data_IF_525478480645
#
_entry.id   IF_525478480645
#
_cell.length_a   1.000
_cell.length_b   1.000
_cell.length_c   1.000
_cell.angle_alpha   90.00
_cell.angle_beta   90.00
_cell.angle_gamma   90.00
#
_symmetry.space_group_name_H-M   'P 1'
#
loop_
_entity.id
_entity.type
_entity.pdbx_description
1 polymer ?
#
# COMPACT_ATOMS: atom_id res chain seq x y z
N UNK A 1 -4.18 11.20 -20.32
CA UNK A 1 -4.73 11.00 -19.00
C UNK A 1 -3.57 10.60 -18.20
N UNK A 2 -3.86 11.48 -16.85
CA UNK A 2 -3.23 11.70 -16.12
C UNK A 2 -3.37 10.09 -14.52
N UNK A 3 -2.47 9.88 -14.36
CA UNK A 3 -2.40 8.81 -13.37
C UNK A 3 -2.53 9.64 -11.82
N UNK A 4 -3.70 9.08 -10.95
CA UNK A 4 -3.67 9.84 -9.90
C UNK A 4 -2.89 9.28 -8.88
N UNK A 5 -2.17 10.26 -7.60
CA UNK A 5 -0.81 9.78 -7.19
C UNK A 5 -1.33 10.20 -5.56
N UNK A 6 -0.96 8.56 -4.97
CA UNK A 6 -1.14 9.33 -3.51
C UNK A 6 0.24 9.32 -3.03
N UNK A 7 -0.03 9.91 -2.03
CA UNK A 7 1.16 10.03 -0.87
C UNK A 7 1.07 8.65 0.23
N UNK A 8 2.05 7.97 0.89
CA UNK A 8 2.01 7.31 1.64
C UNK A 8 0.79 7.51 2.93
N UNK A 9 1.06 8.69 3.03
CA UNK A 9 -0.35 9.25 4.29
C UNK A 9 -1.88 8.86 3.89
N UNK A 10 -1.53 9.17 2.56
CA UNK A 10 -3.27 9.53 1.83
C UNK A 10 -3.23 8.15 1.81
N UNK A 11 -2.65 7.41 1.41
CA UNK A 11 -2.71 5.69 0.75
C UNK A 11 -3.07 4.99 1.80
N UNK A 12 -2.45 4.93 3.41
CA UNK A 12 -2.74 4.23 4.26
C UNK A 12 -3.90 4.42 5.07
N UNK A 13 -4.47 6.06 4.42
CA UNK A 13 -5.78 6.52 4.76
C UNK A 13 -6.45 5.80 3.90
N UNK A 14 -6.76 5.20 2.92
CA UNK A 14 -7.73 5.24 2.02
C UNK A 14 -7.84 3.57 2.35
N UNK A 15 -6.47 3.15 2.60
CA UNK A 15 -6.67 1.56 2.56
C UNK A 15 -6.99 1.28 4.36
N UNK A 16 -6.72 1.70 5.07
CA UNK A 16 -7.68 1.90 6.29
C UNK A 16 -6.28 1.53 7.22
N UNK A 17 -5.04 1.57 7.13
CA UNK A 17 -3.99 0.56 7.83
C UNK A 17 -2.67 2.18 8.09
N UNK A 18 -1.97 1.62 8.77
CA UNK A 18 -0.98 2.68 9.42
C UNK A 18 0.34 2.74 8.25
N UNK A 19 0.62 3.58 8.21
CA UNK A 19 2.14 3.71 6.94
C UNK A 19 2.73 3.29 7.14
N UNK A 20 3.24 2.11 8.15
CA UNK A 20 4.44 1.07 8.44
C UNK A 20 3.50 -0.12 8.30
N UNK A 21 2.99 -0.08 8.05
CA UNK A 21 2.34 -1.74 7.64
C UNK A 21 2.31 -1.63 5.69
N UNK A 22 2.03 -0.72 5.24
CA UNK A 22 1.94 -0.21 3.62
C UNK A 22 3.69 -0.65 3.60
N UNK A 23 5.02 0.28 4.33
CA UNK A 23 5.61 -0.40 3.92
C UNK A 23 6.84 -2.03 4.33
N UNK A 24 6.00 -2.75 5.32
CA UNK A 24 6.04 -3.75 5.61
C UNK A 24 5.72 -4.76 4.27
N UNK A 25 4.24 -4.44 3.66
CA UNK A 25 4.46 -4.79 3.06
C UNK A 25 4.61 -4.77 1.45
N UNK A 26 4.60 -3.99 1.41
CA UNK A 26 6.27 -3.59 0.37
C UNK A 26 7.18 -4.46 0.12
N UNK A 27 7.76 -4.74 1.20
CA UNK A 27 9.26 -5.38 1.65
C UNK A 27 8.31 -7.22 1.61
N UNK A 28 7.84 -7.08 1.73
CA UNK A 28 6.94 -8.52 1.86
C UNK A 28 7.03 -8.91 0.53
N UNK A 29 6.21 -8.50 -0.48
CA UNK A 29 5.64 -9.07 -1.62
C UNK A 29 6.62 -8.26 -2.67
N UNK A 30 7.58 -7.38 -2.16
CA UNK A 30 8.85 -7.00 -3.19
C UNK A 30 8.33 -6.02 -4.33
N UNK A 31 7.27 -5.01 -3.88
CA UNK A 31 6.86 -4.51 -4.59
C UNK A 31 7.51 -3.08 -5.38
N UNK A 32 7.41 -2.99 -6.44
CA UNK A 32 8.40 -1.46 -6.79
C UNK A 32 7.84 -0.22 -6.32
N UNK A 33 8.56 0.62 -5.53
CA UNK A 33 7.41 1.55 -5.20
C UNK A 33 8.23 2.84 -6.03
N UNK A 34 7.30 3.96 -6.71
CA UNK A 34 8.05 4.67 -7.35
C UNK A 34 8.00 6.03 -6.55
N UNK A 35 8.98 6.71 -6.91
CA UNK A 35 8.51 7.93 -6.23
C UNK A 35 9.17 9.31 -6.94
N UNK A 36 8.70 10.61 -6.86
CA UNK A 36 8.12 11.40 -7.19
C UNK A 36 9.67 12.82 -7.65
N UNK A 37 9.51 13.87 -8.16
CA UNK A 37 10.80 14.30 -8.15
C UNK A 37 11.38 14.52 -7.26
N UNK A 38 10.28 14.83 -6.20
CA UNK A 38 10.58 15.39 -4.61
C UNK A 38 11.62 14.07 -3.93
N UNK A 39 11.33 12.94 -4.35
CA UNK A 39 12.08 11.51 -3.64
C UNK A 39 10.85 11.36 -2.64
N UNK A 40 9.93 11.83 -3.19
CA UNK A 40 8.66 10.86 -1.56
C UNK A 40 7.91 9.70 -2.75
N UNK A 41 7.99 8.89 -1.82
CA UNK A 41 6.77 7.74 -2.06
C UNK A 41 5.83 7.95 -2.98
N UNK A 42 5.23 7.48 -3.68
CA UNK A 42 3.71 8.08 -4.36
C UNK A 42 3.42 6.54 -4.81
N UNK A 43 2.06 6.34 -4.52
CA UNK A 43 1.33 5.39 -5.33
C UNK A 43 -0.07 5.65 -5.91
N UNK A 44 -0.14 4.62 -6.81
CA UNK A 44 -1.07 4.91 -8.17
C UNK A 44 -2.59 3.97 -7.68
N UNK A 45 -3.40 4.25 -8.05
CA UNK A 45 -5.21 3.15 -7.93
C UNK A 45 -4.86 1.74 -8.00
N UNK A 46 -3.83 1.43 -8.67
CA UNK A 46 -3.51 -0.08 -8.39
C UNK A 46 -2.60 -0.30 -7.63
N UNK A 47 -2.17 0.50 -7.16
CA UNK A 47 -1.61 -0.06 -5.59
C UNK A 47 -2.70 -0.06 -4.62
N UNK A 48 -3.28 0.53 -4.79
CA UNK A 48 -4.61 0.71 -3.48
C UNK A 48 -5.46 -0.14 -4.00
N UNK A 49 -5.43 -1.44 -5.40
CA UNK A 49 -5.59 -2.21 -5.15
C UNK A 49 -5.54 -3.51 -4.68
N UNK A 50 -3.60 -3.62 -5.00
CA UNK A 50 -3.03 -4.57 -4.41
C UNK A 50 -3.52 -4.60 -2.78
N UNK A 51 -2.81 -3.24 -2.40
CA UNK A 51 -3.04 -3.27 -0.75
C UNK A 51 -3.84 -3.82 -0.01
N UNK A 52 -5.53 -3.26 -0.99
CA UNK A 52 -6.95 -3.61 -0.29
C UNK A 52 -6.99 -5.07 -0.35
N UNK A 53 -6.71 -6.12 -1.80
CA UNK A 53 -6.40 -7.15 -1.65
C UNK A 53 -6.12 -7.98 -0.39
N UNK A 54 -4.67 -7.02 -0.17
CA UNK A 54 -4.10 -8.17 0.71
C UNK A 54 -4.42 -7.76 2.09
N UNK A 55 -4.61 -6.64 2.31
CA UNK A 55 -5.79 -6.40 3.49
C UNK A 55 -6.88 -7.26 4.14
N UNK A 56 -7.65 -7.80 3.09
CA UNK A 56 -8.61 -8.14 2.94
C UNK A 56 -7.97 -9.92 3.12
N UNK A 57 -6.92 -9.81 2.04
CA UNK A 57 -7.02 -11.44 2.63
C UNK A 57 -5.96 -11.99 3.90
N UNK A 58 -5.14 -11.15 4.18
CA UNK A 58 -4.89 -10.77 5.76
C UNK A 58 -5.66 -10.93 7.15
N UNK A 59 -6.93 -10.17 6.74
CA UNK A 59 -7.75 -10.30 7.76
C UNK A 59 -8.91 -11.74 7.73
N UNK A 60 -8.56 -12.53 7.01
CA UNK A 60 -9.72 -13.40 6.97
C UNK A 60 -8.73 -14.52 7.17
N UNK A 61 -7.26 -14.26 6.57
CA UNK A 61 -6.50 -15.58 7.37
C UNK A 61 -5.72 -15.09 8.35
N UNK A 62 -6.17 -14.75 8.94
CA UNK A 62 -5.20 -14.72 10.04
C UNK A 62 -5.12 -14.64 10.98
N UNK A 63 -5.27 -14.81 11.06
CA UNK A 63 -4.95 -15.31 11.87
C UNK A 63 -4.56 -15.95 12.50
N UNK A 64 -3.77 -15.90 12.44
CA UNK A 64 -3.17 -16.97 12.50
C UNK A 64 -2.68 -17.12 13.17
N UNK A 65 -2.18 -16.52 13.31
CA UNK A 65 -1.77 -16.83 13.53
C UNK A 65 -1.05 -16.87 14.28
N UNK A 66 -1.07 -16.82 14.88
CA UNK A 66 -1.02 -16.85 15.50
C UNK A 66 -0.86 -16.80 15.73
#
# INVERSE_FOLDING_TARGET
>A
MKETRYLISETAKLVQVEPHVLRYWEEELGLSIKRNEMGHRYYTDKDLEIFQKIKELKKEGLQLKT
#
